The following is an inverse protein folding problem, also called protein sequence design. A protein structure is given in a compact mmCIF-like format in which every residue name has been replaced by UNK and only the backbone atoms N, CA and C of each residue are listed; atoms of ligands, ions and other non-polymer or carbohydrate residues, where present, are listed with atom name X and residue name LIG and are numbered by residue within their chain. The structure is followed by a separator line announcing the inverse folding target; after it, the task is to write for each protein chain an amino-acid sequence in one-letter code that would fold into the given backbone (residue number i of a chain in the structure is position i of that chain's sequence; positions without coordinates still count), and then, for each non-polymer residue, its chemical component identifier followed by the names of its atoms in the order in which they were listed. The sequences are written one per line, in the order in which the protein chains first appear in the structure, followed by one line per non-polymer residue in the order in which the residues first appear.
data_IF_848505874458
#
_entry.id   IF_848505874458
#
_cell.length_a   1.000
_cell.length_b   1.000
_cell.length_c   1.000
_cell.angle_alpha   90.00
_cell.angle_beta   90.00
_cell.angle_gamma   90.00
#
_symmetry.space_group_name_H-M   'P 1'
#
loop_
_entity.id
_entity.type
_entity.pdbx_description
1 polymer ?
#
# COMPACT_ATOMS: atom_id res chain seq x y z
N UNK A 1 49.84 23.39 58.36
CA UNK A 1 49.32 21.95 58.48
C UNK A 1 48.24 21.18 57.99
N UNK A 2 47.85 20.50 57.18
CA UNK A 2 47.19 19.93 56.73
C UNK A 2 45.65 19.62 56.67
N UNK A 3 45.10 20.01 55.10
CA UNK A 3 43.67 20.70 54.67
C UNK A 3 42.57 19.35 54.51
N UNK A 4 41.87 19.26 53.91
CA UNK A 4 40.53 18.52 53.97
C UNK A 4 39.04 18.60 54.55
N UNK A 5 38.01 19.03 53.91
CA UNK A 5 37.39 18.59 52.72
C UNK A 5 35.94 19.06 52.28
N UNK A 6 36.09 19.24 50.84
CA UNK A 6 35.30 19.21 50.01
C UNK A 6 33.76 18.84 50.16
N UNK A 7 32.46 19.64 50.64
CA UNK A 7 31.15 19.45 50.65
C UNK A 7 30.72 19.74 49.68
N UNK A 8 30.61 18.53 48.40
CA UNK A 8 29.90 18.34 47.61
C UNK A 8 28.39 18.35 47.40
N UNK A 9 27.48 18.98 47.59
CA UNK A 9 26.45 19.29 47.63
C UNK A 9 25.73 17.68 46.49
N UNK A 10 25.01 16.35 47.14
CA UNK A 10 24.72 15.37 46.00
C UNK A 10 23.38 15.80 45.99
N UNK A 11 23.07 15.80 44.55
CA UNK A 11 21.45 15.99 43.90
C UNK A 11 20.72 14.68 44.14
N UNK A 12 19.79 14.74 44.98
CA UNK A 12 19.13 13.71 45.11
C UNK A 12 18.50 13.42 43.85
N UNK A 13 18.27 12.38 43.21
CA UNK A 13 17.54 11.86 42.52
C UNK A 13 16.06 12.03 42.46
N UNK A 14 15.44 12.65 41.39
CA UNK A 14 14.07 12.83 41.35
C UNK A 14 13.26 11.22 41.24
N UNK A 15 12.68 10.50 41.82
CA UNK A 15 12.18 9.46 41.40
C UNK A 15 10.51 9.91 41.08
N UNK A 16 10.77 9.83 39.48
CA UNK A 16 9.65 9.29 38.82
C UNK A 16 9.40 8.25 38.66
N UNK A 17 8.57 7.63 39.62
CA UNK A 17 8.05 6.14 39.27
C UNK A 17 6.31 6.39 37.96
N UNK A 18 7.37 6.47 36.87
CA UNK A 18 6.85 5.36 36.19
C UNK A 18 5.63 4.89 35.60
N UNK A 19 4.75 5.94 35.24
CA UNK A 19 3.35 5.27 34.83
C UNK A 19 3.30 4.83 32.95
N UNK A 20 3.97 3.60 33.10
CA UNK A 20 4.63 2.72 31.99
C UNK A 20 3.70 2.07 31.37
N UNK A 21 2.22 2.00 31.47
CA UNK A 21 1.24 0.86 31.05
C UNK A 21 0.86 1.58 29.76
N UNK A 22 1.14 2.48 28.82
CA UNK A 22 0.50 2.91 27.51
C UNK A 22 0.87 2.66 26.49
N UNK A 23 2.21 2.38 26.60
CA UNK A 23 3.31 2.38 25.58
C UNK A 23 3.03 1.47 24.15
N UNK A 24 2.72 0.84 24.39
CA UNK A 24 2.71 -0.58 23.34
C UNK A 24 1.50 -0.25 22.52
N UNK A 25 0.51 0.09 22.76
CA UNK A 25 -0.98 0.54 21.70
C UNK A 25 -0.69 1.94 20.97
N UNK A 26 -0.23 2.62 21.80
CA UNK A 26 0.50 4.08 20.91
C UNK A 26 1.55 3.39 19.56
N UNK A 27 2.57 2.77 19.78
CA UNK A 27 3.41 1.92 18.69
C UNK A 27 2.51 1.57 17.70
N UNK A 28 1.64 0.33 17.97
CA UNK A 28 1.11 -0.56 16.80
C UNK A 28 0.04 0.38 16.16
N UNK A 29 -0.41 1.59 16.58
CA UNK A 29 -1.10 3.04 15.12
C UNK A 29 -0.20 3.37 14.41
N UNK A 30 1.14 3.30 14.76
CA UNK A 30 1.89 4.07 14.09
C UNK A 30 3.16 3.08 13.08
N UNK A 31 2.95 2.13 13.29
CA UNK A 31 3.44 1.20 12.43
C UNK A 31 2.51 0.67 10.99
N UNK A 32 3.02 0.53 9.82
CA UNK A 32 2.43 0.09 8.65
C UNK A 32 1.54 -1.13 9.13
N UNK A 33 0.25 -1.06 8.25
CA UNK A 33 -0.54 -1.79 9.06
C UNK A 33 0.02 -3.30 8.02
N UNK A 34 -0.57 -4.31 7.99
CA UNK A 34 -0.16 -5.44 7.72
C UNK A 34 -1.26 -6.13 6.52
N UNK A 35 -2.43 -5.22 6.42
CA UNK A 35 -3.59 -5.13 5.70
C UNK A 35 -3.33 -4.54 4.34
N UNK A 36 -3.68 -5.24 3.18
CA UNK A 36 -3.34 -4.94 1.80
C UNK A 36 -4.31 -3.53 1.65
N UNK A 37 -3.88 -2.56 0.79
CA UNK A 37 -4.57 -1.76 -0.04
C UNK A 37 -6.10 -2.25 -0.68
N UNK A 38 -6.79 -3.65 -0.74
CA UNK A 38 -7.54 -4.07 -1.21
C UNK A 38 -8.43 -4.01 0.02
N UNK A 39 -8.24 -4.74 1.15
CA UNK A 39 -8.77 -4.48 2.93
C UNK A 39 -8.96 -3.29 3.25
N UNK A 40 -7.96 -2.22 2.81
CA UNK A 40 -8.30 -0.74 3.70
C UNK A 40 -9.00 0.02 2.11
N UNK A 41 -8.95 0.04 1.12
CA UNK A 41 -10.08 0.33 0.56
C UNK A 41 -11.74 -0.43 1.25
N UNK A 42 -11.83 -1.64 1.05
CA UNK A 42 -12.81 -2.72 1.05
C UNK A 42 -13.64 -2.14 2.43
N UNK A 43 -13.05 -1.95 2.96
CA UNK A 43 -13.44 -1.16 4.57
C UNK A 43 -14.26 0.03 4.48
N UNK A 44 -13.20 1.01 3.88
CA UNK A 44 -13.51 2.51 3.67
C UNK A 44 -15.27 2.36 2.99
N UNK A 45 -15.43 1.64 2.15
CA UNK A 45 -16.92 1.97 1.33
C UNK A 45 -17.73 0.85 2.43
N UNK A 46 -17.32 -0.18 2.91
CA UNK A 46 -18.39 -0.64 3.74
C UNK A 46 -18.85 -0.07 4.62
N UNK A 47 -17.93 0.67 5.15
CA UNK A 47 -18.58 1.78 6.53
C UNK A 47 -19.48 3.13 5.62
N UNK A 48 -19.04 2.88 4.66
CA UNK A 48 -20.11 3.88 4.16
C UNK A 48 -21.36 3.71 3.97
N UNK A 49 -22.54 3.98 4.64
CA UNK A 49 -24.19 4.29 4.87
C UNK A 49 -24.93 3.48 3.42
N UNK A 50 -24.25 3.54 2.38
CA UNK A 50 -25.13 3.85 0.65
C UNK A 50 -23.81 2.30 0.16
N UNK A 51 -22.71 1.58 0.70
CA UNK A 51 -21.34 0.85 0.46
C UNK A 51 -21.37 1.68 -1.39
N UNK A 52 -20.80 3.15 -0.59
CA UNK A 52 -19.85 3.51 -1.90
C UNK A 52 -19.57 4.98 -1.06
N UNK A 53 -18.30 5.37 -1.89
CA UNK A 53 -17.28 6.47 -1.42
C UNK A 53 -16.60 7.02 -2.74
N UNK A 54 -16.39 8.38 -1.98
CA UNK A 54 -15.53 9.04 -3.10
C UNK A 54 -13.76 8.47 -3.03
N UNK A 55 -13.14 8.72 -3.93
CA UNK A 55 -11.62 8.57 -3.52
C UNK A 55 -11.01 9.77 -2.75
N UNK A 56 -11.73 10.80 -2.18
CA UNK A 56 -10.85 11.37 -1.38
C UNK A 56 -11.43 11.34 -0.23
N UNK A 57 -12.76 10.95 0.18
CA UNK A 57 -13.10 10.33 1.07
C UNK A 57 -12.23 8.60 1.86
N UNK A 58 -11.66 8.02 0.56
CA UNK A 58 -11.20 6.61 0.89
C UNK A 58 -9.66 7.25 1.47
N UNK A 59 -9.37 8.48 1.14
CA UNK A 59 -7.91 8.99 1.79
C UNK A 59 -7.92 9.63 3.07
N UNK A 60 -8.97 9.93 3.44
CA UNK A 60 -9.27 10.62 4.84
C UNK A 60 -9.87 9.71 5.76
N UNK A 61 -10.74 8.46 5.27
CA UNK A 61 -10.86 7.33 5.87
C UNK A 61 -9.74 6.56 6.64
N UNK A 62 -8.57 6.62 5.15
CA UNK A 62 -7.69 5.69 5.79
C UNK A 62 -6.50 6.54 6.41
N UNK A 63 -7.00 7.53 6.53
CA UNK A 63 -5.81 8.42 7.64
C UNK A 63 -6.53 8.57 8.60
N UNK A 64 -7.50 8.53 8.89
CA UNK A 64 -8.26 8.24 10.26
C UNK A 64 -8.04 6.82 10.60
N UNK A 65 -8.63 6.20 10.29
CA UNK A 65 -8.25 4.43 10.86
C UNK A 65 -6.43 4.30 10.90
N UNK A 66 -6.03 4.71 10.46
CA UNK A 66 -4.29 4.44 10.34
C UNK A 66 -3.32 5.42 10.38
N UNK A 67 -3.69 6.07 11.41
CA UNK A 67 -2.47 7.12 11.46
C UNK A 67 -1.32 7.15 10.73
N UNK A 68 -0.65 6.23 10.46
CA UNK A 68 0.48 5.86 9.85
C UNK A 68 0.83 6.45 8.41
N UNK A 69 -0.57 6.63 7.54
CA UNK A 69 -0.32 7.08 6.63
C UNK A 69 -0.40 8.58 6.33
N UNK A 70 -0.78 9.45 7.74
CA UNK A 70 -0.36 10.57 7.51
C UNK A 70 0.61 11.21 7.94
N UNK A 71 1.45 10.24 8.49
CA UNK A 71 3.23 10.53 9.01
C UNK A 71 4.01 10.46 7.27
N UNK A 72 3.46 9.37 6.24
CA UNK A 72 4.32 9.91 5.27
C UNK A 72 4.02 10.67 4.15
N UNK A 73 4.66 11.27 4.09
CA UNK A 73 5.41 12.45 3.21
C UNK A 73 4.99 12.36 1.78
N UNK A 74 5.49 11.56 1.10
CA UNK A 74 4.96 10.77 0.05
C UNK A 74 3.55 10.20 -0.30
N UNK A 75 3.06 11.02 -1.57
CA UNK A 75 1.98 10.55 -2.08
C UNK A 75 1.71 9.16 -2.61
N UNK A 76 2.88 8.42 -2.71
CA UNK A 76 3.00 7.11 -3.39
C UNK A 76 1.96 6.09 -2.95
N UNK A 77 1.47 6.33 -1.65
CA UNK A 77 0.44 5.76 -1.14
C UNK A 77 -0.84 5.55 -2.04
N UNK A 78 -1.13 7.08 -1.90
CA UNK A 78 -2.39 7.51 -2.55
C UNK A 78 -2.34 6.71 -4.46
N UNK A 79 -1.63 6.72 -4.49
CA UNK A 79 -0.99 6.30 -5.91
C UNK A 79 -2.10 5.12 -6.17
N UNK A 80 -1.00 4.10 -5.15
CA UNK A 80 -1.33 2.78 -4.79
C UNK A 80 -2.54 2.23 -4.86
N UNK A 81 -3.75 3.60 -3.86
CA UNK A 81 -5.08 3.21 -3.59
C UNK A 81 -5.60 3.41 -5.09
N UNK A 82 -4.92 4.36 -6.07
CA UNK A 82 -5.66 4.63 -7.58
C UNK A 82 -5.61 3.81 -8.31
N UNK A 83 -4.54 2.78 -8.30
CA UNK A 83 -4.23 2.15 -8.91
C UNK A 83 -4.80 0.23 -8.42
N UNK A 84 -4.93 0.14 -7.56
CA UNK A 84 -5.86 -0.46 -6.71
C UNK A 84 -7.29 -0.57 -7.24
N UNK A 85 -8.08 0.68 -7.13
CA UNK A 85 -9.33 0.74 -7.37
C UNK A 85 -9.46 0.64 -9.02
N UNK A 86 -8.89 0.66 -9.88
CA UNK A 86 -8.50 0.57 -11.52
C UNK A 86 -8.11 -0.93 -12.00
N UNK A 87 -7.36 -1.65 -10.83
CA UNK A 87 -6.73 -2.97 -11.30
C UNK A 87 -7.61 -4.35 -10.64
N UNK A 88 -8.24 -4.24 -9.69
CA UNK A 88 -8.81 -5.02 -9.27
C UNK A 88 -10.55 -5.01 -9.19
N UNK A 89 -11.31 -5.92 -10.01
CA UNK A 89 -12.18 -5.54 -10.63
C UNK A 89 -13.56 -6.32 -9.68
N UNK A 90 -12.93 -6.25 -8.16
CA UNK A 90 -13.85 -6.08 -6.89
C UNK A 90 -14.23 -4.83 -6.84
N UNK A 91 -13.47 -3.59 -7.40
CA UNK A 91 -14.15 -2.18 -7.22
C UNK A 91 -14.82 -1.97 -8.40
N UNK A 92 -16.16 -1.22 -8.63
CA UNK A 92 -16.81 -0.52 -9.77
C UNK A 92 -16.32 0.77 -9.63
N UNK A 93 -16.63 1.64 -10.44
CA UNK A 93 -16.58 3.18 -10.58
C UNK A 93 -18.10 3.05 -11.24
N UNK A 94 -18.84 3.77 -9.76
CA UNK A 94 -20.26 4.21 -9.93
C UNK A 94 -20.47 5.50 -10.67
N UNK A 95 -21.83 6.43 -10.81
CA UNK A 95 -21.86 7.49 -10.96
C UNK A 95 -21.40 8.57 -10.71
N UNK A 96 -21.19 9.79 -11.39
CA UNK A 96 -20.66 10.46 -11.38
C UNK A 96 -21.10 11.41 -9.93
N UNK A 97 -20.45 12.19 -8.48
CA UNK A 97 -21.02 12.59 -7.22
C UNK A 97 -21.95 14.19 -7.89
N UNK A 98 -23.17 14.05 -7.07
CA UNK A 98 -23.93 14.99 -7.44
C UNK A 98 -23.22 17.14 -7.31
N UNK A 99 -22.09 16.51 -6.17
CA UNK A 99 -21.36 17.73 -6.44
C UNK A 99 -20.05 18.05 -7.88
N UNK A 100 -19.98 17.17 -8.26
CA UNK A 100 -19.42 17.64 -9.06
C UNK A 100 -18.05 16.87 -8.94
N UNK A 101 -17.55 16.62 -7.66
CA UNK A 101 -15.97 16.03 -7.72
C UNK A 101 -15.43 15.08 -7.87
N UNK A 102 -16.09 13.99 -8.63
CA UNK A 102 -15.62 12.85 -9.14
C UNK A 102 -16.45 11.58 -9.06
N UNK A 103 -16.05 10.67 -8.95
CA UNK A 103 -17.22 9.76 -9.45
C UNK A 103 -17.09 8.66 -8.02
N UNK A 104 -17.73 7.88 -7.18
CA UNK A 104 -18.13 6.84 -6.45
C UNK A 104 -17.71 5.70 -6.81
N UNK A 105 -17.15 5.11 -5.89
CA UNK A 105 -16.51 3.75 -6.13
C UNK A 105 -17.16 2.98 -4.87
N UNK A 106 -17.70 2.17 -5.89
CA UNK A 106 -18.15 0.95 -5.02
C UNK A 106 -17.48 -1.12 -4.91
N UNK A 107 -18.12 -1.55 -3.84
CA UNK A 107 -17.90 -3.12 -4.10
C UNK A 107 -18.65 -3.65 -5.40
N UNK A 108 -18.18 -4.47 -6.20
CA UNK A 108 -18.65 -5.25 -7.26
C UNK A 108 -19.84 -5.94 -6.28
N UNK A 109 -21.09 -6.66 -6.77
CA UNK A 109 -22.14 -7.13 -5.85
C UNK A 109 -21.44 -8.43 -5.80
N UNK A 110 -20.47 -9.40 -7.06
CA UNK A 110 -20.69 -10.33 -6.59
C UNK A 110 -19.11 -10.59 -5.75
N UNK A 111 -18.42 -10.17 -5.12
CA UNK A 111 -17.30 -9.44 -3.90
C UNK A 111 -17.74 -9.15 -2.42
N UNK A 112 -19.09 -8.35 -2.73
CA UNK A 112 -19.76 -8.07 -1.33
C UNK A 112 -20.00 -9.12 -0.07
N UNK A 113 -20.45 -10.25 -0.43
CA UNK A 113 -20.51 -10.91 0.63
C UNK A 113 -18.97 -11.39 1.23
N UNK A 114 -18.17 -11.55 -0.03
CA UNK A 114 -17.02 -11.86 0.91
C UNK A 114 -16.82 -10.77 1.65
N UNK A 115 -16.38 -10.13 1.36
CA UNK A 115 -15.82 -8.90 2.16
C UNK A 115 -16.44 -8.23 3.67
N UNK A 116 -17.60 -8.81 3.60
CA UNK A 116 -18.88 -8.56 4.99
C UNK A 116 -18.20 -9.90 5.72
N UNK A 117 -18.22 -11.15 5.30
CA UNK A 117 -17.95 -12.16 5.65
C UNK A 117 -16.32 -12.22 5.86
N UNK A 118 -15.63 -10.73 5.91
CA UNK A 118 -14.18 -10.61 6.20
C UNK A 118 -12.99 -10.98 5.31
N UNK A 119 -13.31 -11.94 4.16
CA UNK A 119 -12.55 -12.68 3.12
C UNK A 119 -11.65 -11.34 2.46
N UNK A 120 -11.02 -10.56 2.88
CA UNK A 120 -10.19 -9.45 2.22
C UNK A 120 -9.24 -9.98 1.80
N UNK A 121 -8.52 -11.39 1.87
CA UNK A 121 -7.81 -12.47 0.69
C UNK A 121 -7.69 -11.83 -0.80
N UNK A 122 -6.43 -11.53 -1.02
CA UNK A 122 -6.46 -11.35 -2.62
C UNK A 122 -6.84 -12.74 -2.86
N UNK A 123 -7.56 -13.38 -3.56
CA UNK A 123 -8.42 -13.92 -4.58
C UNK A 123 -7.78 -14.96 -5.10
N UNK A 124 -7.09 -16.28 -4.47
CA UNK A 124 -5.76 -17.12 -4.83
C UNK A 124 -6.10 -17.86 -6.12
N UNK A 125 -7.88 -17.46 -6.40
CA UNK A 125 -8.49 -18.23 -7.67
C UNK A 125 -8.02 -18.07 -9.08
N UNK A 126 -7.00 -16.83 -8.88
CA UNK A 126 -5.71 -17.02 -10.36
C UNK A 126 -5.65 -17.99 -11.00
N UNK A 127 -5.39 -19.25 -9.61
CA UNK A 127 -4.24 -20.71 -9.83
C UNK A 127 -5.51 -21.12 -10.35
N UNK A 128 -6.96 -21.50 -10.32
CA UNK A 128 -7.98 -22.14 -10.55
C UNK A 128 -8.77 -21.47 -11.90
N UNK A 129 -8.63 -20.66 -12.53
CA UNK A 129 -9.76 -20.84 -13.44
C UNK A 129 -8.60 -19.92 -15.19
N UNK A 130 -7.20 -20.01 -14.96
CA UNK A 130 -6.71 -19.99 -16.17
C UNK A 130 -5.75 -21.25 -17.22
N UNK A 131 -6.40 -22.68 -16.20
CA UNK A 131 -6.10 -23.98 -16.88
C UNK A 131 -7.38 -24.65 -17.94
N UNK A 132 -8.44 -23.97 -17.90
CA UNK A 132 -9.61 -24.33 -18.81
C UNK A 132 -9.47 -23.12 -19.39
N UNK A 133 -9.46 -23.96 -21.08
CA UNK A 133 -9.91 -23.27 -22.36
C UNK A 133 -8.97 -21.99 -22.39
N UNK A 134 -8.54 -22.15 -23.94
CA UNK A 134 -7.52 -21.29 -25.12
C UNK A 134 -6.44 -20.83 -25.22
N UNK A 135 -5.66 -22.07 -26.04
CA UNK A 135 -4.37 -22.06 -26.37
C UNK A 135 -4.36 -20.62 -27.32
N UNK A 136 -3.14 -19.88 -27.39
CA UNK A 136 -2.71 -18.43 -27.95
C UNK A 136 -2.74 -17.70 -27.44
N UNK A 137 -1.61 -17.72 -26.07
CA UNK A 137 -1.42 -16.44 -26.41
C UNK A 137 0.06 -16.12 -26.60
N UNK A 138 0.35 -14.92 -27.29
CA UNK A 138 1.90 -15.16 -27.51
C UNK A 138 2.63 -13.69 -26.81
N UNK A 139 3.84 -14.19 -26.22
CA UNK A 139 4.61 -13.56 -25.11
C UNK A 139 4.35 -11.95 -25.22
N UNK A 140 4.90 -10.78 -24.53
CA UNK A 140 5.10 -9.99 -24.68
C UNK A 140 5.98 -9.18 -25.01
N UNK A 141 6.70 -8.24 -25.55
CA UNK A 141 7.80 -8.08 -26.46
C UNK A 141 8.51 -7.83 -25.49
N UNK A 142 8.88 -7.27 -23.99
CA UNK A 142 10.07 -6.68 -23.37
C UNK A 142 10.22 -7.86 -22.67
N UNK A 143 9.51 -9.26 -22.23
CA UNK A 143 9.74 -10.58 -21.41
C UNK A 143 11.42 -10.93 -22.19
N UNK A 144 11.95 -10.89 -23.17
CA UNK A 144 13.00 -11.88 -23.48
C UNK A 144 14.05 -10.32 -24.18
N UNK A 145 15.08 -10.51 -23.27
CA UNK A 145 15.90 -9.70 -23.17
C UNK A 145 17.28 -9.10 -22.19
N UNK A 146 18.04 -10.68 -21.59
CA UNK A 146 18.90 -10.72 -21.28
C UNK A 146 19.62 -12.03 -21.72
N UNK A 147 20.44 -12.07 -22.66
CA UNK A 147 21.87 -12.62 -22.33
C UNK A 147 22.95 -11.97 -23.22
N UNK A 148 24.05 -10.98 -22.50
CA UNK A 148 25.05 -9.88 -22.89
C UNK A 148 25.89 -11.89 -23.34
N UNK A 149 26.22 -12.00 -24.56
CA UNK A 149 27.65 -12.07 -25.01
C UNK A 149 27.64 -11.14 -25.44
N UNK A 150 28.76 -10.34 -25.05
CA UNK A 150 29.71 -9.19 -26.09
C UNK A 150 30.87 -10.37 -26.86
N UNK A 151 30.76 -10.47 -27.99
CA UNK A 151 31.87 -10.59 -28.51
C UNK A 151 32.27 -9.75 -29.49
N UNK A 152 33.47 -8.99 -28.79
CA UNK A 152 34.64 -8.26 -29.56
C UNK A 152 35.85 -9.10 -30.47
N UNK A 153 35.31 -9.94 -31.83
CA UNK A 153 36.09 -9.40 -32.68
C UNK A 153 35.36 -9.80 -33.82
N UNK A 154 36.69 -9.63 -34.92
CA UNK A 154 36.65 -9.71 -36.37
C UNK A 154 35.39 -8.65 -37.52
N UNK A 155 36.12 -8.44 -38.33
CA UNK A 155 36.79 -8.17 -38.91
C UNK A 155 36.92 -7.21 -39.94
N UNK A 156 37.55 -5.98 -40.44
CA UNK A 156 37.91 -5.08 -41.51
C UNK A 156 37.57 -6.41 -42.87
N UNK A 157 36.82 -5.71 -43.74
CA UNK A 157 36.82 -5.62 -45.47
C UNK A 157 35.88 -4.71 -45.80
N UNK A 158 36.86 -3.74 -46.37
CA UNK A 158 36.81 -3.21 -47.72
C UNK A 158 35.33 -3.52 -48.54
N UNK A 159 34.84 -2.31 -49.18
CA UNK A 159 35.01 -1.50 -50.11
C UNK A 159 34.34 -0.39 -50.33
N UNK A 160 34.83 0.56 -50.56
CA UNK A 160 34.26 1.63 -51.63
C UNK A 160 34.24 1.19 -52.78
N UNK A 161 32.74 1.55 -53.30
CA UNK A 161 32.78 1.64 -54.79
C UNK A 161 31.63 2.45 -55.27
N UNK A 162 32.65 3.59 -56.01
CA UNK A 162 32.70 4.61 -57.03
C UNK A 162 31.40 5.92 -56.41
#
# INVERSE_FOLDING_TARGET
MNPQDSGYLSCSPCNDQTYSHSNHKHKKILTKPEESYVALIARAILSSPNYQILLVDIYEWIIHQYPYFATLQSKAWRNSIRHNLSLNECFIRQKKSESGRGYYWSIHPASLDAFLNGDFRRRQARLRAKHANTSSVQPIPWMMNTDLSYDYSMQQEQTYNY
#
